data_IF_299431997076
#
_entry.id   IF_299431997076
#
_cell.length_a   1.000
_cell.length_b   1.000
_cell.length_c   1.000
_cell.angle_alpha   90.00
_cell.angle_beta   90.00
_cell.angle_gamma   90.00
#
_symmetry.space_group_name_H-M   'P 1'
#
loop_
_entity.id
_entity.type
_entity.pdbx_description
1 polymer ?
#
# COMPACT_ATOMS: atom_id res chain seq x y z
N UNK A 1 -11.56 -33.54 -35.47
CA UNK A 1 -11.36 -33.94 -34.35
C UNK A 1 -10.54 -32.75 -33.90
N UNK A 2 -9.82 -31.80 -35.13
CA UNK A 2 -8.63 -31.19 -34.62
C UNK A 2 -8.86 -29.48 -34.00
N UNK A 3 -10.59 -29.27 -33.82
CA UNK A 3 -11.12 -27.87 -34.09
C UNK A 3 -11.49 -27.82 -32.94
N UNK A 4 -11.51 -29.31 -31.57
CA UNK A 4 -12.41 -29.49 -30.57
C UNK A 4 -10.65 -28.86 -29.48
N UNK A 5 -9.60 -28.88 -29.85
CA UNK A 5 -8.33 -29.07 -29.23
C UNK A 5 -8.03 -27.29 -29.28
N UNK A 6 -8.02 -27.27 -30.19
CA UNK A 6 -7.51 -25.86 -30.32
C UNK A 6 -8.80 -24.60 -29.37
N UNK A 7 -10.07 -24.78 -28.88
CA UNK A 7 -10.89 -24.11 -28.39
C UNK A 7 -10.54 -24.30 -27.30
N UNK A 8 -9.92 -25.12 -26.57
CA UNK A 8 -9.61 -25.95 -25.28
C UNK A 8 -8.49 -24.99 -24.69
N UNK A 9 -7.81 -24.78 -26.02
CA UNK A 9 -6.58 -24.10 -25.55
C UNK A 9 -6.43 -22.65 -25.26
N UNK A 10 -7.55 -21.99 -25.74
CA UNK A 10 -7.65 -20.65 -25.46
C UNK A 10 -8.33 -20.29 -24.84
N UNK A 11 -9.05 -21.39 -24.19
CA UNK A 11 -9.77 -21.12 -22.92
C UNK A 11 -9.09 -20.98 -21.86
N UNK A 12 -7.94 -21.99 -21.87
CA UNK A 12 -7.05 -22.19 -20.98
C UNK A 12 -6.23 -20.93 -20.25
N UNK A 13 -5.55 -20.17 -22.03
CA UNK A 13 -4.92 -18.65 -22.01
C UNK A 13 -5.58 -17.61 -21.46
N UNK A 14 -7.09 -17.49 -21.41
CA UNK A 14 -7.85 -16.65 -20.50
C UNK A 14 -7.38 -16.61 -19.13
N UNK A 15 -7.52 -17.64 -18.52
CA UNK A 15 -7.71 -18.11 -17.41
C UNK A 15 -6.62 -17.37 -16.25
N UNK A 16 -5.29 -16.95 -17.00
CA UNK A 16 -3.66 -16.79 -16.23
C UNK A 16 -3.59 -14.80 -16.53
N UNK A 17 -4.90 -14.56 -16.62
CA UNK A 17 -4.45 -13.24 -16.43
C UNK A 17 -4.68 -12.61 -15.12
N UNK A 18 -5.76 -13.13 -14.07
CA UNK A 18 -6.45 -12.73 -12.76
C UNK A 18 -5.37 -12.85 -11.73
N UNK A 19 -4.36 -13.63 -11.93
CA UNK A 19 -3.82 -13.88 -10.36
C UNK A 19 -2.65 -13.10 -10.22
N UNK A 20 -2.08 -12.34 -10.61
CA UNK A 20 -1.01 -12.05 -10.90
C UNK A 20 -0.85 -11.14 -9.63
N UNK A 21 -1.54 -9.81 -9.40
CA UNK A 21 -1.62 -8.62 -8.29
C UNK A 21 -1.45 -9.78 -6.78
N UNK A 22 -2.56 -10.59 -6.87
CA UNK A 22 -2.50 -11.26 -5.59
C UNK A 22 -1.47 -12.25 -5.43
N UNK A 23 -0.69 -12.91 -6.24
CA UNK A 23 0.09 -13.74 -5.79
C UNK A 23 1.25 -12.51 -5.74
N UNK A 24 1.70 -11.58 -6.32
CA UNK A 24 2.55 -10.60 -5.67
C UNK A 24 2.40 -10.23 -4.69
N UNK A 25 1.30 -9.85 -4.20
CA UNK A 25 1.22 -9.23 -2.62
C UNK A 25 1.06 -10.35 -1.69
N UNK A 26 1.01 -11.76 -1.91
CA UNK A 26 1.56 -12.74 -0.52
C UNK A 26 2.97 -13.14 -0.76
N UNK A 27 3.45 -13.12 -1.61
CA UNK A 27 5.12 -13.78 -1.90
C UNK A 27 5.70 -12.41 -1.05
N UNK A 28 4.81 -11.06 -1.02
CA UNK A 28 5.87 -9.37 -0.70
C UNK A 28 5.62 -9.80 0.74
N UNK A 29 3.98 -10.32 1.25
CA UNK A 29 3.77 -10.14 2.24
C UNK A 29 4.57 -11.00 3.10
N UNK A 30 5.15 -12.32 2.65
CA UNK A 30 5.50 -13.52 3.18
C UNK A 30 7.01 -12.89 3.34
N UNK A 31 7.36 -12.25 2.48
CA UNK A 31 8.94 -11.29 2.23
C UNK A 31 9.18 -10.63 3.52
N UNK A 32 7.73 -9.59 3.89
CA UNK A 32 8.41 -9.13 5.12
C UNK A 32 8.37 -9.69 6.17
N UNK A 33 7.42 -10.44 6.23
CA UNK A 33 7.29 -11.40 7.49
C UNK A 33 8.40 -12.24 8.14
N UNK A 34 8.92 -12.71 7.06
CA UNK A 34 10.03 -13.38 7.01
C UNK A 34 11.23 -12.47 7.89
N UNK A 35 11.54 -11.64 7.54
CA UNK A 35 12.47 -10.22 8.08
C UNK A 35 12.22 -10.00 9.38
N UNK A 36 11.03 -10.52 10.63
CA UNK A 36 11.13 -9.97 11.62
C UNK A 36 11.80 -9.19 12.52
N UNK A 37 11.09 -8.14 11.44
CA UNK A 37 11.56 -6.79 12.02
C UNK A 37 10.80 -6.22 13.03
N UNK A 38 10.98 -6.46 13.80
CA UNK A 38 10.03 -5.60 15.64
C UNK A 38 10.08 -4.52 15.92
N UNK A 39 11.04 -3.06 15.47
CA UNK A 39 12.06 -1.74 15.52
C UNK A 39 12.08 -1.60 14.37
N UNK A 40 11.32 -0.66 13.89
CA UNK A 40 11.64 0.36 12.58
C UNK A 40 10.85 1.70 12.66
N UNK A 41 11.54 2.92 11.44
CA UNK A 41 10.56 3.53 11.22
C UNK A 41 10.37 3.58 9.87
N UNK A 42 9.74 4.53 9.42
CA UNK A 42 9.06 5.03 7.85
C UNK A 42 8.14 6.67 7.57
N UNK A 43 8.42 6.99 6.50
CA UNK A 43 7.26 8.34 6.30
C UNK A 43 7.17 7.40 5.17
N UNK A 44 5.29 7.95 5.20
CA UNK A 44 4.41 8.26 4.69
C UNK A 44 3.61 8.99 4.14
N UNK A 45 3.01 9.26 3.00
CA UNK A 45 2.08 10.23 2.40
C UNK A 45 1.32 9.88 1.80
N UNK A 46 0.25 10.51 1.45
CA UNK A 46 -1.04 10.05 0.42
C UNK A 46 -1.24 11.78 0.06
N UNK A 47 -1.47 10.83 -1.10
CA UNK A 47 -2.48 12.08 -2.40
C UNK A 47 -3.48 11.81 -2.79
N UNK A 48 -4.41 12.30 -2.77
CA UNK A 48 -5.94 12.10 -3.16
C UNK A 48 -6.64 13.41 -3.42
N UNK A 49 -8.18 13.63 -3.93
CA UNK A 49 -8.70 14.85 -3.59
C UNK A 49 -9.46 14.87 -1.94
N UNK A 50 -8.63 15.02 -0.80
CA UNK A 50 -9.08 14.88 0.48
C UNK A 50 -8.46 15.70 1.22
N UNK A 51 -8.65 16.14 2.43
CA UNK A 51 -7.93 16.56 3.54
C UNK A 51 -6.18 16.14 4.13
N UNK A 52 -5.57 17.14 4.00
CA UNK A 52 -3.64 16.31 4.00
C UNK A 52 -3.30 15.83 3.38
N UNK A 53 -3.67 15.69 1.69
CA UNK A 53 -3.03 15.49 0.52
C UNK A 53 -1.81 15.96 0.95
N UNK A 54 -0.60 15.17 0.27
CA UNK A 54 0.77 15.37 0.48
C UNK A 54 1.61 15.84 2.07
N UNK A 55 0.89 15.34 3.30
CA UNK A 55 1.17 15.87 4.43
C UNK A 55 2.12 14.89 4.59
N UNK A 56 3.55 14.08 5.02
CA UNK A 56 4.64 13.44 5.28
C UNK A 56 4.55 13.18 6.65
N UNK A 57 4.12 11.99 7.13
CA UNK A 57 4.53 11.55 8.37
C UNK A 57 5.14 10.30 8.64
N UNK A 58 6.14 10.47 9.58
CA UNK A 58 7.14 9.42 9.84
C UNK A 58 7.09 8.51 11.35
N UNK A 59 6.35 7.64 11.00
CA UNK A 59 6.40 6.84 12.07
C UNK A 59 7.54 5.56 12.95
N UNK A 60 7.92 5.93 13.99
CA UNK A 60 8.65 5.01 14.67
C UNK A 60 7.52 3.58 15.37
N UNK A 61 7.73 2.47 15.02
CA UNK A 61 7.07 1.65 15.40
C UNK A 61 7.98 0.00 15.87
N UNK A 62 7.33 -0.20 17.48
CA UNK A 62 7.98 -1.37 18.26
C UNK A 62 6.66 -1.93 18.21
N UNK A 63 7.11 -3.73 17.75
CA UNK A 63 6.02 -4.58 17.52
C UNK A 63 4.96 -4.22 17.29
N UNK A 64 4.83 -3.76 16.39
CA UNK A 64 3.53 -3.55 15.16
C UNK A 64 2.44 -2.38 16.34
N UNK A 65 3.56 -1.29 17.34
CA UNK A 65 2.70 -0.41 17.86
C UNK A 65 3.47 0.94 17.39
N UNK A 66 2.75 1.63 17.16
CA UNK A 66 3.13 3.15 16.56
C UNK A 66 3.66 3.81 18.10
N UNK A 67 5.21 3.81 18.68
CA UNK A 67 5.57 4.62 19.50
C UNK A 67 6.36 6.02 19.75
N UNK A 68 6.06 6.47 18.55
CA UNK A 68 6.74 7.99 17.66
C UNK A 68 6.03 8.32 16.52
N UNK A 69 5.66 9.41 16.62
CA UNK A 69 5.19 10.05 15.22
C UNK A 69 5.91 11.44 14.77
N UNK A 70 6.05 12.11 13.41
CA UNK A 70 6.60 13.16 13.71
C UNK A 70 5.62 13.69 12.34
N UNK A 71 5.08 14.78 12.18
CA UNK A 71 4.46 15.07 10.94
C UNK A 71 4.94 16.27 10.19
N UNK A 72 5.60 16.49 9.11
CA UNK A 72 5.85 17.51 8.63
C UNK A 72 4.44 18.80 8.12
N UNK A 73 4.96 19.77 8.49
CA UNK A 73 3.80 20.89 8.84
C UNK A 73 4.86 21.76 8.61
N UNK A 74 4.51 23.01 7.07
CA UNK A 74 5.02 24.00 7.10
C UNK A 74 4.45 25.14 7.85
N UNK A 75 5.10 26.03 8.30
CA UNK A 75 4.61 26.82 9.25
C UNK A 75 3.71 27.85 8.21
N UNK A 76 3.82 27.56 6.71
CA UNK A 76 2.64 28.75 6.18
C UNK A 76 1.42 27.97 5.89
N UNK A 77 1.28 26.97 6.15
CA UNK A 77 0.18 26.00 5.57
C UNK A 77 0.04 25.21 7.33
N UNK A 78 -0.16 25.60 8.08
CA UNK A 78 -0.02 24.54 9.91
C UNK A 78 -1.49 23.45 9.33
N UNK A 79 -1.69 22.16 10.11
CA UNK A 79 -2.07 21.49 9.75
C UNK A 79 -2.87 20.76 11.24
N UNK A 80 -4.01 20.83 11.61
CA UNK A 80 -4.44 20.03 13.14
C UNK A 80 -3.44 18.64 13.01
N UNK A 81 -2.62 18.27 13.92
CA UNK A 81 -2.14 17.03 14.11
C UNK A 81 -3.18 16.21 14.42
N UNK A 82 -4.06 16.18 15.61
CA UNK A 82 -4.77 15.09 15.65
C UNK A 82 -5.43 14.61 14.81
N UNK A 83 -5.91 15.55 13.78
CA UNK A 83 -7.09 15.22 12.56
C UNK A 83 -6.06 14.66 11.48
N UNK A 84 -4.65 15.16 11.27
CA UNK A 84 -3.69 14.10 10.83
C UNK A 84 -3.69 12.73 11.40
N UNK A 85 -3.39 12.72 12.61
CA UNK A 85 -3.08 11.52 12.89
C UNK A 85 -4.56 10.44 12.68
N UNK A 86 -5.26 10.76 12.83
CA UNK A 86 -6.99 10.22 12.66
C UNK A 86 -6.87 9.81 11.17
N UNK A 87 -6.43 10.20 10.43
CA UNK A 87 -6.27 10.16 8.76
C UNK A 87 -5.58 9.20 8.29
N UNK A 88 -4.38 9.01 9.02
CA UNK A 88 -3.28 8.51 8.73
C UNK A 88 -3.30 7.44 9.68
N UNK A 89 -4.03 6.98 10.32
CA UNK A 89 -4.35 5.91 11.36
C UNK A 89 -4.18 4.15 10.53
N UNK A 90 -4.43 4.19 9.48
CA UNK A 90 -4.65 3.16 8.35
C UNK A 90 -3.48 2.58 8.12
N UNK A 91 -2.70 3.41 7.92
CA UNK A 91 -1.61 3.16 7.31
C UNK A 91 -0.25 4.01 8.32
N UNK A 92 0.02 3.88 9.42
CA UNK A 92 1.30 4.33 10.85
C UNK A 92 1.75 2.61 10.91
N UNK A 93 1.39 2.00 10.16
CA UNK A 93 2.71 0.41 10.63
C UNK A 93 2.23 0.28 8.98
N UNK A 94 3.39 -1.19 8.52
CA UNK A 94 3.69 -2.00 7.68
C UNK A 94 2.58 -2.84 7.16
N UNK A 95 2.45 -3.11 8.43
CA UNK A 95 1.22 -4.10 8.66
C UNK A 95 -0.04 -4.17 8.01
N UNK A 96 -0.79 -2.14 8.43
CA UNK A 96 -1.52 -2.06 8.11
C UNK A 96 -1.29 -1.88 6.72
N UNK A 97 -0.42 -1.27 6.23
CA UNK A 97 -0.39 -0.76 4.82
C UNK A 97 -0.15 -2.28 3.91
N UNK A 98 -0.29 -3.08 4.32
CA UNK A 98 -0.33 -4.54 3.46
C UNK A 98 -2.35 -4.75 3.79
N UNK A 99 -2.72 -4.73 4.68
CA UNK A 99 -4.28 -4.57 5.02
C UNK A 99 -4.86 -3.72 4.38
N UNK A 100 -4.75 -2.59 4.08
CA UNK A 100 -5.28 -1.66 3.09
C UNK A 100 -5.04 -2.30 1.89
N UNK A 101 -3.46 -2.47 1.26
CA UNK A 101 -3.23 -3.29 -0.01
C UNK A 101 -3.85 -4.50 -0.64
N UNK A 102 -4.06 -5.46 0.32
CA UNK A 102 -4.98 -6.66 0.15
C UNK A 102 -6.87 -6.31 0.17
N UNK A 103 -7.39 -5.18 0.61
CA UNK A 103 -8.69 -4.79 0.80
C UNK A 103 -8.49 -4.14 -0.83
N UNK A 104 -7.58 -3.67 -1.09
CA UNK A 104 -7.59 -2.38 -2.51
C UNK A 104 -7.59 -3.88 -3.81
N UNK A 105 -6.91 -4.81 -3.26
CA UNK A 105 -6.67 -5.69 -4.49
C UNK A 105 -8.53 -6.77 -4.43
N UNK A 106 -8.82 -6.51 -3.95
CA UNK A 106 -10.07 -7.17 -3.83
C UNK A 106 -11.17 -6.58 -3.76
N UNK A 107 -11.17 -5.54 -3.55
CA UNK A 107 -12.43 -4.36 -3.89
C UNK A 107 -12.35 -3.02 -4.84
N UNK A 108 -10.97 -2.50 -5.00
CA UNK A 108 -10.83 -1.39 -6.28
C UNK A 108 -11.15 -2.45 -7.66
N UNK A 109 -11.63 -1.28 -8.90
CA UNK A 109 -11.37 -1.54 -10.30
C UNK A 109 -9.81 -1.61 -10.57
N UNK A 110 -9.31 -0.51 -10.07
CA UNK A 110 -7.72 -0.78 -10.43
C UNK A 110 -6.77 -0.70 -9.63
N UNK A 111 -5.40 -1.14 -9.38
CA UNK A 111 -4.65 -1.47 -8.09
C UNK A 111 -3.10 -0.94 -9.11
N UNK A 112 -2.00 -0.56 -8.64
CA UNK A 112 -1.22 -0.73 -9.23
C UNK A 112 0.12 -0.60 -7.72
N UNK A 113 0.62 -1.37 -7.35
CA UNK A 113 1.36 -1.55 -6.34
C UNK A 113 2.94 -2.16 -6.78
N UNK A 114 3.88 -1.37 -5.89
CA UNK A 114 5.44 -1.18 -6.14
C UNK A 114 5.42 -1.90 -4.57
N UNK A 115 6.86 -2.42 -4.85
CA UNK A 115 7.06 -3.24 -3.20
C UNK A 115 9.13 -3.35 -3.35
N UNK A 116 9.02 -3.23 -2.12
CA UNK A 116 10.65 -2.76 -2.17
C UNK A 116 11.05 -4.26 -2.14
N UNK A 117 12.33 -4.55 -2.79
CA UNK A 117 12.96 -5.30 -3.32
C UNK A 117 13.85 -6.00 -2.09
N UNK A 118 14.10 -5.68 -1.14
CA UNK A 118 14.98 -6.05 0.03
C UNK A 118 13.78 -6.51 0.94
N UNK A 119 13.18 -5.49 1.51
CA UNK A 119 11.86 -5.96 3.09
C UNK A 119 10.89 -6.40 2.31
N UNK A 120 10.12 -6.16 1.11
CA UNK A 120 9.08 -6.58 0.52
C UNK A 120 7.12 -5.60 0.89
N UNK A 121 7.88 -4.57 1.67
CA UNK A 121 6.71 -3.99 1.90
C UNK A 121 6.50 -2.65 0.95
N UNK A 122 5.07 -3.16 0.79
CA UNK A 122 4.66 -1.94 -0.42
C UNK A 122 5.58 -0.29 -0.29
N UNK A 123 5.77 0.01 -1.77
CA UNK A 123 6.41 1.37 -1.59
C UNK A 123 5.77 2.60 -2.43
N UNK A 124 4.91 2.34 -3.18
CA UNK A 124 4.14 2.70 -4.09
C UNK A 124 2.68 2.29 -4.36
N UNK A 125 1.62 2.74 -3.93
CA UNK A 125 0.36 2.00 -3.83
C UNK A 125 -0.52 3.71 -4.91
N UNK A 126 -1.19 2.94 -5.53
CA UNK A 126 -2.19 3.65 -6.54
C UNK A 126 -3.17 2.89 -6.76
N UNK A 127 -4.56 2.92 -6.17
CA UNK A 127 -5.77 2.75 -6.16
C UNK A 127 -6.68 3.77 -6.49
N UNK A 128 -7.55 2.91 -7.79
CA UNK A 128 -9.17 3.46 -8.56
C UNK A 128 -9.97 2.63 -7.97
N UNK A 129 -10.75 3.34 -7.28
CA UNK A 129 -12.32 2.49 -6.37
C UNK A 129 -12.74 2.28 -7.54
N UNK A 130 -13.13 3.21 -8.33
CA UNK A 130 -14.14 3.53 -9.23
C UNK A 130 -14.11 3.76 -10.41
N UNK A 131 -13.43 3.24 -11.05
CA UNK A 131 -12.23 3.24 -12.97
C UNK A 131 -13.62 4.52 -13.21
N UNK A 132 -14.92 5.22 -13.02
CA UNK A 132 -15.76 6.12 -13.80
C UNK A 132 -15.96 7.17 -13.28
N UNK A 133 -15.47 6.83 -11.38
CA UNK A 133 -15.96 7.76 -10.70
C UNK A 133 -14.67 9.18 -11.16
N UNK A 134 -14.99 10.39 -10.44
CA UNK A 134 -14.24 11.75 -10.29
C UNK A 134 -13.71 11.99 -8.87
N UNK A 135 -12.08 11.85 -9.15
CA UNK A 135 -11.62 12.02 -7.80
C UNK A 135 -11.44 11.31 -6.79
N UNK A 136 -11.44 9.95 -7.06
CA UNK A 136 -11.34 9.23 -6.04
C UNK A 136 -10.41 7.90 -6.14
N UNK A 137 -9.34 8.52 -7.07
CA UNK A 137 -7.76 7.82 -6.74
C UNK A 137 -7.49 8.11 -5.97
N UNK A 138 -6.40 7.06 -5.59
CA UNK A 138 -5.34 7.65 -4.51
C UNK A 138 -4.47 6.83 -4.23
N UNK A 139 -3.51 7.78 -4.03
CA UNK A 139 -1.72 7.55 -4.06
C UNK A 139 -1.52 7.14 -2.78
N UNK A 140 -0.49 6.31 -2.49
CA UNK A 140 0.12 6.09 -1.44
C UNK A 140 1.50 5.84 -1.22
N UNK A 141 2.62 6.38 -0.72
CA UNK A 141 4.02 6.35 -0.77
C UNK A 141 4.78 6.26 0.34
N UNK A 142 5.24 4.92 0.43
CA UNK A 142 6.51 5.19 1.96
C UNK A 142 7.68 4.88 1.37
N UNK A 143 8.20 5.84 2.31
CA UNK A 143 10.19 6.29 2.39
C UNK A 143 11.04 5.95 3.40
N UNK A 144 12.00 6.41 3.21
CA UNK A 144 12.97 6.66 4.33
C UNK A 144 12.66 5.38 5.39
N UNK A 145 12.47 3.74 5.29
CA UNK A 145 12.59 2.66 5.67
C UNK A 145 13.69 3.00 6.66
N UNK A 146 13.45 2.31 7.81
CA UNK A 146 15.23 2.35 8.92
C UNK A 146 14.57 1.04 9.55
N UNK A 147 15.23 -0.35 9.51
CA UNK A 147 15.21 -0.62 10.49
C UNK A 147 16.32 -0.26 12.13
N UNK A 148 15.41 -0.17 13.40
CA UNK A 148 16.00 0.34 13.66
C UNK A 148 16.39 -1.03 15.23
N UNK A 149 17.36 -0.68 16.13
CA UNK A 149 17.81 -1.62 16.73
C UNK A 149 17.30 -1.30 18.39
#
# INVERSE_FOLDING_TARGET
>A
MKTKIISLFFVLVLTLSACGSGFAFQRNLDKWEAQNIGHYQFTVAVSCFCPFANVEVTYEVLNGQVVNQSIQSSPDNPVDEAQVSDFYQSYNTIEKVFDYVGDAINKADETNIEYDPTYGFPTNITVDWIKLAVDDEMYLTLSNFEPLS
#
